data_IF_513243452914
#
_entry.id   IF_513243452914
#
_cell.length_a   1.000
_cell.length_b   1.000
_cell.length_c   1.000
_cell.angle_alpha   90.00
_cell.angle_beta   90.00
_cell.angle_gamma   90.00
#
_symmetry.space_group_name_H-M   'P 1'
#
loop_
_entity.id
_entity.type
_entity.pdbx_description
1 polymer ?
#
# COMPACT_ATOMS: atom_id res chain seq x y z
N UNK A 1 7.98 2.08 13.87
CA UNK A 1 6.48 1.32 14.54
C UNK A 1 5.39 0.69 13.85
N UNK A 2 4.57 0.17 14.82
CA UNK A 2 3.76 -0.87 14.20
C UNK A 2 2.46 -0.02 14.17
N UNK A 3 1.37 -0.97 13.77
CA UNK A 3 0.17 -0.95 13.90
C UNK A 3 -0.08 -2.40 13.78
N UNK A 4 -1.22 -2.43 14.46
CA UNK A 4 -1.89 -4.19 14.85
C UNK A 4 -3.44 -3.44 13.97
N UNK A 5 -3.16 -4.97 13.27
CA UNK A 5 -4.24 -4.68 12.48
C UNK A 5 -5.24 -6.11 13.43
N UNK A 6 -6.59 -6.04 13.82
CA UNK A 6 -7.03 -7.08 15.27
C UNK A 6 -7.97 -7.80 13.59
N UNK A 7 -8.33 -9.08 13.23
CA UNK A 7 -9.25 -9.97 12.66
C UNK A 7 -9.17 -9.47 11.43
N UNK A 8 -8.05 -9.75 11.01
CA UNK A 8 -7.30 -9.49 9.21
C UNK A 8 -7.91 -10.62 8.85
N UNK A 9 -7.63 -11.00 7.24
CA UNK A 9 -7.87 -11.87 6.55
C UNK A 9 -7.58 -12.90 7.23
N UNK A 10 -8.84 -13.87 7.07
CA UNK A 10 -8.89 -15.39 7.87
C UNK A 10 -8.61 -15.45 9.70
N UNK A 11 -9.61 -13.65 10.16
CA UNK A 11 -9.73 -13.88 11.31
C UNK A 11 -8.03 -14.12 12.64
N UNK A 12 -7.04 -13.76 11.35
CA UNK A 12 -5.93 -13.58 12.10
C UNK A 12 -5.26 -11.99 12.70
N UNK A 13 -4.79 -11.99 13.89
CA UNK A 13 -4.28 -10.71 14.37
C UNK A 13 -2.95 -10.30 13.22
N UNK A 14 -2.33 -8.99 12.48
CA UNK A 14 -1.04 -9.06 12.10
C UNK A 14 -0.30 -7.57 12.47
N UNK A 15 0.67 -7.18 12.76
CA UNK A 15 1.26 -6.28 12.80
C UNK A 15 1.79 -5.39 11.35
N UNK A 16 1.45 -4.51 10.92
CA UNK A 16 1.95 -3.40 9.75
C UNK A 16 2.50 -2.47 10.21
N UNK A 17 3.90 -2.16 9.12
CA UNK A 17 4.64 -1.14 9.69
C UNK A 17 3.85 0.24 9.31
N UNK A 18 3.84 1.08 10.41
CA UNK A 18 3.58 2.44 10.25
C UNK A 18 4.73 3.79 9.79
N UNK A 19 4.71 4.34 9.32
CA UNK A 19 5.90 5.27 8.88
C UNK A 19 5.42 6.53 9.94
N UNK A 20 6.72 7.33 10.42
CA UNK A 20 6.38 8.82 11.17
C UNK A 20 5.40 9.36 10.65
N UNK A 21 5.59 9.45 9.54
CA UNK A 21 4.18 10.55 8.85
C UNK A 21 3.03 10.52 8.95
N UNK A 22 2.84 8.42 8.93
CA UNK A 22 1.55 8.36 8.75
C UNK A 22 0.90 8.87 10.67
N UNK A 23 2.19 8.07 11.40
CA UNK A 23 1.46 8.26 13.27
C UNK A 23 1.36 9.82 13.16
N UNK A 24 1.81 10.65 12.85
CA UNK A 24 2.07 12.14 12.42
C UNK A 24 0.42 13.20 12.51
N UNK A 25 0.11 12.03 11.21
CA UNK A 25 -1.32 12.24 10.25
C UNK A 25 -2.30 12.04 11.40
N UNK A 26 -2.41 10.89 12.00
CA UNK A 26 -2.99 9.75 12.56
C UNK A 26 -3.27 10.66 14.01
N UNK A 27 -2.34 11.23 14.65
CA UNK A 27 -2.21 12.09 15.99
C UNK A 27 -3.01 13.18 16.11
N UNK A 28 -2.68 13.78 14.71
CA UNK A 28 -3.85 15.10 14.56
C UNK A 28 -5.05 14.66 13.90
N UNK A 29 -5.19 13.73 13.46
CA UNK A 29 -6.71 13.36 13.03
C UNK A 29 -7.49 12.75 14.50
N UNK A 30 -6.84 11.83 15.78
CA UNK A 30 -7.05 11.63 16.76
C UNK A 30 -7.79 12.66 17.47
N UNK A 31 -6.57 13.78 17.73
CA UNK A 31 -6.77 15.03 18.27
C UNK A 31 -7.77 15.96 18.13
N UNK A 32 -8.37 15.87 16.52
CA UNK A 32 -9.47 16.55 16.34
C UNK A 32 -11.03 15.83 16.07
N UNK A 33 -10.72 14.81 15.94
CA UNK A 33 -12.08 13.78 16.18
C UNK A 33 -12.47 13.29 17.18
N UNK A 34 -11.12 12.67 17.96
CA UNK A 34 -11.73 11.85 19.22
C UNK A 34 -12.28 10.63 18.97
N UNK A 35 -11.79 9.75 18.24
CA UNK A 35 -12.77 8.44 17.66
C UNK A 35 -12.68 7.22 18.77
N UNK A 36 -14.13 7.16 19.23
CA UNK A 36 -14.16 6.20 20.49
C UNK A 36 -13.84 5.07 20.25
N UNK A 37 -14.96 4.16 19.25
CA UNK A 37 -14.89 2.94 18.38
C UNK A 37 -14.02 2.18 18.04
N UNK A 38 -14.27 3.12 16.38
CA UNK A 38 -13.64 2.92 15.32
C UNK A 38 -12.79 4.30 14.85
N UNK A 39 -11.61 3.71 14.40
CA UNK A 39 -10.26 4.46 14.64
C UNK A 39 -11.14 5.40 13.37
N UNK A 40 -12.13 5.06 12.21
CA UNK A 40 -12.76 5.64 11.33
C UNK A 40 -13.91 5.31 11.14
N UNK A 41 -15.05 6.26 11.73
CA UNK A 41 -16.05 5.88 12.12
C UNK A 41 -17.09 6.42 10.61
N UNK A 42 -17.75 5.60 10.08
CA UNK A 42 -18.70 5.57 9.09
C UNK A 42 -20.52 6.25 10.05
N UNK A 43 -20.92 6.33 8.75
CA UNK A 43 -22.30 6.34 9.44
C UNK A 43 -23.06 5.56 10.40
N UNK A 44 -23.83 6.08 11.05
CA UNK A 44 -24.87 5.55 12.38
C UNK A 44 -23.48 4.20 13.21
N UNK A 45 -22.52 5.11 13.97
CA UNK A 45 -21.75 4.29 15.04
C UNK A 45 -20.92 3.03 13.98
N UNK A 46 -20.79 2.94 13.26
CA UNK A 46 -20.58 1.95 12.14
C UNK A 46 -18.97 1.78 11.62
N UNK A 47 -17.95 1.29 11.60
CA UNK A 47 -16.72 1.21 10.46
C UNK A 47 -17.11 1.84 9.33
N UNK A 48 -15.82 2.93 8.77
CA UNK A 48 -16.18 3.52 7.33
C UNK A 48 -16.28 2.31 6.23
N UNK A 49 -16.98 2.53 5.63
CA UNK A 49 -17.53 1.91 4.65
C UNK A 49 -16.16 1.73 3.66
N UNK A 50 -16.17 0.25 2.68
CA UNK A 50 -15.14 0.39 1.57
C UNK A 50 -15.32 1.10 0.57
N UNK A 51 -16.69 1.51 0.57
CA UNK A 51 -16.84 2.45 -0.97
C UNK A 51 -16.77 3.39 -0.37
N UNK A 52 -16.63 4.43 0.93
CA UNK A 52 -16.30 5.69 1.28
C UNK A 52 -15.04 6.08 1.33
N UNK A 53 -14.00 4.63 1.67
CA UNK A 53 -12.70 4.85 1.45
C UNK A 53 -12.44 5.14 -0.15
N UNK A 54 -12.53 4.28 -0.98
CA UNK A 54 -12.86 4.13 -2.74
C UNK A 54 -13.13 6.05 -3.22
N UNK A 55 -14.57 6.37 -2.33
CA UNK A 55 -14.47 7.45 -2.84
C UNK A 55 -13.84 8.95 -2.55
N UNK A 56 -13.26 8.65 -0.99
CA UNK A 56 -12.23 9.69 -0.46
C UNK A 56 -11.03 9.31 -1.46
N UNK A 57 -10.71 8.14 -1.79
CA UNK A 57 -9.60 8.07 -2.76
C UNK A 57 -9.45 8.17 -3.79
N UNK A 58 -11.16 8.48 -4.96
CA UNK A 58 -11.67 9.41 -5.85
C UNK A 58 -11.08 11.01 -6.36
N UNK A 59 -11.56 11.01 -4.90
CA UNK A 59 -11.47 12.39 -4.53
C UNK A 59 -10.01 13.10 -4.73
N UNK A 60 -9.51 12.28 -3.67
CA UNK A 60 -7.85 12.82 -3.58
C UNK A 60 -6.90 12.73 -4.94
N UNK A 61 -7.65 11.75 -5.42
CA UNK A 61 -6.80 11.54 -7.46
C UNK A 61 -6.74 12.62 -7.98
N UNK A 62 -8.33 12.88 -8.10
CA UNK A 62 -8.89 14.41 -8.91
C UNK A 62 -7.95 15.48 -8.31
N UNK A 63 -7.61 15.71 -7.34
CA UNK A 63 -7.38 17.04 -6.48
C UNK A 63 -6.06 17.32 -7.27
N UNK A 64 -5.04 16.00 -7.14
CA UNK A 64 -3.35 16.02 -8.03
C UNK A 64 -3.61 15.61 -8.86
N UNK A 65 -4.55 15.86 -9.75
CA UNK A 65 -4.54 15.84 -11.64
C UNK A 65 -3.77 14.72 -12.13
N UNK A 66 -4.23 13.43 -11.31
CA UNK A 66 -3.35 12.07 -11.97
C UNK A 66 -4.40 12.04 -13.02
N UNK A 67 -4.39 11.79 -14.20
CA UNK A 67 -4.93 11.26 -15.21
C UNK A 67 -5.16 9.52 -15.78
N UNK A 68 -3.62 8.94 -14.86
CA UNK A 68 -4.06 7.29 -15.08
C UNK A 68 -4.67 6.33 -14.39
N UNK A 69 -5.40 5.41 -14.46
CA UNK A 69 -6.47 4.63 -14.27
C UNK A 69 -5.88 3.68 -13.19
N UNK A 70 -5.60 4.66 -11.82
CA UNK A 70 -5.45 3.73 -10.82
C UNK A 70 -6.52 4.24 -9.78
N UNK A 71 -6.80 3.05 -9.11
CA UNK A 71 -7.29 2.68 -7.97
C UNK A 71 -6.90 2.32 -6.52
N UNK A 72 -8.09 2.30 -5.69
CA UNK A 72 -6.89 2.00 -4.22
C UNK A 72 -6.74 1.51 -3.47
N UNK A 73 -6.31 -0.14 -4.95
CA UNK A 73 -5.58 -0.94 -4.71
C UNK A 73 -4.15 -0.83 -4.98
N UNK A 74 -3.73 0.03 -5.87
CA UNK A 74 -2.70 0.83 -6.49
C UNK A 74 -1.97 1.16 -5.35
N UNK A 75 -2.60 2.06 -3.99
CA UNK A 75 -1.66 2.54 -3.19
C UNK A 75 -1.08 1.26 -2.48
N UNK A 76 -1.56 -0.25 -2.40
CA UNK A 76 -1.33 -0.88 -1.89
C UNK A 76 0.29 -1.95 -2.72
N UNK A 77 -0.31 -1.74 -4.22
CA UNK A 77 0.33 -2.21 -4.97
C UNK A 77 2.30 -1.55 -5.11
N UNK A 78 2.22 0.14 -4.87
CA UNK A 78 3.02 1.18 -4.63
C UNK A 78 3.52 0.85 -3.60
N UNK A 79 3.18 0.45 -2.33
CA UNK A 79 3.81 0.47 -1.11
C UNK A 79 4.60 -0.58 -0.99
N UNK A 80 3.99 -2.05 -1.79
CA UNK A 80 4.67 -2.92 -1.90
C UNK A 80 5.72 -3.27 -2.64
N UNK A 81 5.80 -2.58 -3.57
CA UNK A 81 6.82 -2.52 -4.61
C UNK A 81 8.33 -1.57 -3.66
N UNK A 82 7.83 -0.37 -3.31
CA UNK A 82 8.70 0.26 -2.66
C UNK A 82 9.65 -0.15 -1.86
N UNK A 83 8.84 -1.36 -1.01
CA UNK A 83 9.31 -1.55 0.24
C UNK A 83 10.44 -2.53 -0.36
N UNK A 84 10.16 -2.99 -1.69
CA UNK A 84 11.08 -4.04 -2.17
C UNK A 84 12.02 -3.47 -2.63
N UNK A 85 11.94 -2.52 -3.52
CA UNK A 85 13.04 -1.89 -4.11
C UNK A 85 14.06 -1.25 -3.04
N UNK A 86 13.54 -1.02 -1.73
CA UNK A 86 14.41 -0.38 -0.84
C UNK A 86 15.30 -1.58 -0.61
N UNK A 87 15.03 -2.64 -1.03
CA UNK A 87 15.56 -4.25 -0.24
C UNK A 87 15.14 -4.44 0.85
N UNK A 88 13.67 -4.23 1.26
CA UNK A 88 12.97 -4.76 2.29
C UNK A 88 12.95 -6.60 1.95
N UNK A 89 12.94 -7.22 2.99
CA UNK A 89 12.20 -8.72 3.42
C UNK A 89 11.10 -9.32 2.91
N UNK A 90 11.20 -10.04 1.59
CA UNK A 90 9.57 -10.37 1.04
C UNK A 90 8.32 -11.21 2.35
N UNK A 91 9.42 -12.16 3.39
CA UNK A 91 8.54 -12.65 4.54
C UNK A 91 7.75 -11.62 5.43
N UNK A 92 8.40 -10.46 5.59
CA UNK A 92 8.06 -9.07 6.30
C UNK A 92 7.11 -8.69 5.53
N UNK A 93 7.14 -8.76 4.21
CA UNK A 93 6.07 -8.21 3.47
C UNK A 93 4.82 -8.88 2.95
N UNK A 94 5.08 -10.08 3.28
CA UNK A 94 3.87 -10.92 2.94
C UNK A 94 3.27 -10.73 4.57
N UNK A 95 3.92 -10.72 5.77
CA UNK A 95 2.91 -10.30 6.90
C UNK A 95 2.58 -9.55 7.09
N UNK A 96 2.89 -8.06 6.44
CA UNK A 96 2.53 -6.72 6.83
C UNK A 96 0.76 -7.17 6.06
N UNK A 97 0.87 -7.32 4.52
CA UNK A 97 -0.06 -7.81 3.47
C UNK A 97 -0.85 -8.86 4.14
N UNK A 98 -0.63 -9.71 4.53
CA UNK A 98 -1.71 -10.58 5.03
C UNK A 98 -1.82 -11.82 4.41
N UNK A 99 -1.44 -11.88 3.16
CA UNK A 99 -1.71 -13.03 2.20
C UNK A 99 -1.07 -14.20 3.11
N UNK A 100 -1.73 -15.19 2.72
CA UNK A 100 -1.74 -16.41 2.97
C UNK A 100 -0.64 -17.27 2.33
N UNK A 101 -0.72 -17.16 1.38
CA UNK A 101 0.36 -17.47 0.21
C UNK A 101 1.71 -16.48 -0.51
N UNK A 102 2.64 -16.96 -1.34
CA UNK A 102 3.01 -16.05 -1.64
C UNK A 102 2.82 -15.77 -2.66
N UNK A 103 2.44 -16.84 -3.63
CA UNK A 103 1.44 -16.77 -5.15
C UNK A 103 0.33 -15.60 -5.40
N UNK A 104 -0.28 -15.37 -4.57
CA UNK A 104 -1.64 -14.35 -3.88
C UNK A 104 -0.60 -13.16 -4.20
N UNK A 105 0.54 -12.63 -3.21
CA UNK A 105 1.42 -11.78 -3.85
C UNK A 105 1.57 -11.16 -5.16
N UNK A 106 2.38 -12.09 -5.18
CA UNK A 106 2.83 -12.35 -6.91
C UNK A 106 2.31 -12.27 -8.10
N UNK A 107 0.64 -12.90 -8.17
CA UNK A 107 -0.36 -13.36 -8.77
C UNK A 107 -0.52 -11.39 -8.85
N UNK A 108 -0.98 -11.19 -7.98
CA UNK A 108 -1.71 -9.90 -8.05
C UNK A 108 -0.91 -8.46 -8.65
N UNK A 109 0.46 -8.44 -8.38
CA UNK A 109 1.19 -7.42 -8.85
C UNK A 109 1.23 -8.40 -10.85
N UNK A 110 1.07 -9.59 -11.15
CA UNK A 110 1.29 -10.13 -12.56
C UNK A 110 0.26 -9.57 -12.95
N UNK A 111 -0.94 -10.02 -12.49
CA UNK A 111 -2.48 -9.84 -13.34
C UNK A 111 -2.62 -8.18 -13.93
N UNK A 112 -1.53 -7.11 -13.10
CA UNK A 112 -2.09 -5.78 -13.27
C UNK A 112 -1.13 -5.48 -14.48
N UNK A 113 -0.14 -5.82 -15.24
CA UNK A 113 0.18 -5.29 -16.36
C UNK A 113 1.57 -4.27 -15.67
N UNK A 114 2.12 -4.75 -14.50
CA UNK A 114 3.29 -4.26 -13.73
C UNK A 114 4.19 -4.56 -13.68
N UNK A 115 5.09 -5.87 -14.31
CA UNK A 115 5.88 -6.34 -14.59
C UNK A 115 6.91 -6.21 -15.90
N UNK A 116 7.83 -5.38 -15.76
CA UNK A 116 9.42 -5.93 -15.95
C UNK A 116 9.63 -5.77 -14.50
N UNK A 117 9.49 -4.49 -13.84
CA UNK A 117 10.40 -4.34 -12.60
C UNK A 117 10.32 -5.80 -11.65
N UNK A 118 9.14 -5.84 -11.37
CA UNK A 118 8.96 -6.51 -9.86
C UNK A 118 9.79 -8.39 -9.99
N UNK A 119 9.56 -8.84 -11.35
CA UNK A 119 10.17 -10.05 -11.50
C UNK A 119 12.03 -9.94 -11.58
N UNK A 120 12.45 -8.58 -12.16
CA UNK A 120 13.36 -8.58 -12.19
C UNK A 120 14.12 -8.49 -10.89
N UNK A 121 12.94 -8.20 -9.81
CA UNK A 121 13.99 -7.69 -8.91
C UNK A 121 14.33 -9.63 -7.89
N UNK A 122 13.26 -10.48 -8.32
CA UNK A 122 13.30 -11.63 -7.62
C UNK A 122 14.49 -12.20 -8.29
N UNK A 123 14.67 -11.85 -9.68
CA UNK A 123 16.47 -12.23 -10.02
C UNK A 123 17.62 -11.57 -10.23
N UNK A 124 17.07 -10.28 -9.86
CA UNK A 124 18.77 -9.52 -9.18
C UNK A 124 18.87 -9.88 -7.60
N UNK A 125 18.24 -10.67 -7.12
CA UNK A 125 18.86 -10.63 -5.52
C UNK A 125 19.72 -11.85 -5.65
N UNK A 126 20.11 -12.11 -6.85
CA UNK A 126 21.18 -13.24 -6.74
C UNK A 126 23.12 -12.04 -7.75
N UNK A 127 22.49 -10.57 -8.00
CA UNK A 127 23.77 -10.08 -8.13
C UNK A 127 23.60 -8.28 -8.49
N UNK A 128 24.06 -7.85 -7.17
CA UNK A 128 24.48 -6.73 -6.57
C UNK A 128 23.74 -5.62 -7.88
N UNK A 129 23.19 -4.48 -7.35
CA UNK A 129 23.70 -2.99 -8.25
C UNK A 129 22.56 -2.13 -8.27
N UNK A 130 22.71 -0.89 -6.90
CA UNK A 130 22.35 0.52 -7.38
C UNK A 130 20.78 0.83 -8.21
N UNK A 131 19.73 0.95 -7.44
CA UNK A 131 18.14 1.62 -7.91
C UNK A 131 18.09 2.49 -8.04
N UNK A 132 17.78 3.36 -9.26
CA UNK A 132 17.23 4.50 -9.85
C UNK A 132 15.84 4.66 -9.51
N UNK A 133 15.01 5.89 -9.08
CA UNK A 133 13.52 5.78 -8.86
C UNK A 133 12.61 5.47 -9.81
N UNK A 134 11.53 4.45 -9.90
CA UNK A 134 10.91 4.21 -10.45
C UNK A 134 9.65 5.33 -10.92
N UNK A 135 9.77 6.53 -10.38
CA UNK A 135 9.27 7.49 -11.45
C UNK A 135 9.90 8.22 -12.52
N UNK A 136 11.68 7.77 -12.67
CA UNK A 136 11.91 8.11 -13.82
C UNK A 136 12.23 7.34 -14.69
N UNK A 137 11.26 6.03 -14.94
CA UNK A 137 11.23 5.37 -15.86
C UNK A 137 9.61 5.52 -16.93
N UNK A 138 8.74 6.53 -16.13
CA UNK A 138 8.07 6.97 -17.33
C UNK A 138 8.19 8.54 -17.31
N UNK A 139 8.71 8.91 -17.88
CA UNK A 139 9.60 10.56 -18.17
C UNK A 139 10.14 10.26 -19.34
N UNK A 140 9.84 9.44 -20.27
CA UNK A 140 10.65 9.94 -21.72
C UNK A 140 9.41 9.76 -22.64
N UNK A 141 8.58 10.63 -22.81
CA UNK A 141 7.99 10.74 -24.27
C UNK A 141 9.24 11.16 -25.43
N UNK A 142 9.26 9.84 -26.22
CA UNK A 142 10.34 10.12 -27.38
C UNK A 142 9.91 11.15 -28.45
N UNK A 143 10.46 12.14 -29.03
CA UNK A 143 10.06 13.12 -29.48
C UNK A 143 11.24 12.52 -30.72
#
# INVERSE_FOLDING_TARGET
>A
MLIRIRQGKGNKDRYSILSVLALQLLEKYWKAYHPKVWLFPGYGNNQMSIRACQHAYEISKKKTGITKKAGIHCLRHSFATHYLEVGGGLFQLQNFMGHKQLRTLVAEYCCSGWLPATLQYVHLSEEKIIARSPLDVYGKTDS
#
